data_IF_758533867747
#
_entry.id   IF_758533867747
#
_cell.length_a   1.000
_cell.length_b   1.000
_cell.length_c   1.000
_cell.angle_alpha   90.00
_cell.angle_beta   90.00
_cell.angle_gamma   90.00
#
_symmetry.space_group_name_H-M   'P 1'
#
loop_
_entity.id
_entity.type
_entity.pdbx_description
1 polymer ?
#
# COMPACT_ATOMS: atom_id res chain seq x y z
N UNK A 1 4.00 22.25 13.82
CA UNK A 1 3.14 20.67 14.04
C UNK A 1 3.63 19.87 12.38
N UNK A 2 3.07 20.72 11.42
CA UNK A 2 3.46 19.50 9.96
C UNK A 2 4.46 19.53 9.47
N UNK A 3 5.96 19.77 9.78
CA UNK A 3 7.07 19.32 9.75
C UNK A 3 6.79 17.87 10.74
N UNK A 4 6.80 18.23 11.68
CA UNK A 4 6.96 16.95 13.16
C UNK A 4 6.22 16.04 12.64
N UNK A 5 4.93 16.54 12.69
CA UNK A 5 3.82 15.12 12.22
C UNK A 5 4.37 14.17 10.86
N UNK A 6 5.14 15.16 9.55
CA UNK A 6 5.65 14.19 8.97
C UNK A 6 6.61 13.92 9.72
N UNK A 7 7.62 14.21 9.94
CA UNK A 7 9.05 13.58 10.73
C UNK A 7 8.60 11.71 11.42
N UNK A 8 7.53 12.26 12.41
CA UNK A 8 7.05 11.12 13.27
C UNK A 8 6.57 10.31 12.46
N UNK A 9 6.06 10.18 11.24
CA UNK A 9 5.54 9.48 10.40
C UNK A 9 6.48 8.83 9.12
N UNK A 10 7.41 9.65 8.55
CA UNK A 10 8.90 8.68 8.17
C UNK A 10 9.61 8.00 9.72
N UNK A 11 9.92 8.38 10.48
CA UNK A 11 10.34 7.49 11.91
C UNK A 11 9.72 6.77 11.71
N UNK A 12 8.27 6.54 12.11
CA UNK A 12 7.00 5.67 12.51
C UNK A 12 7.46 4.52 10.85
N UNK A 13 7.66 4.62 9.78
CA UNK A 13 7.50 4.16 7.97
C UNK A 13 9.32 3.37 8.44
N UNK A 14 10.06 4.23 8.63
CA UNK A 14 11.75 3.36 9.31
C UNK A 14 11.50 2.30 9.86
N UNK A 15 11.09 2.46 10.74
CA UNK A 15 10.63 1.12 12.00
C UNK A 15 10.43 -0.05 11.05
N UNK A 16 9.45 0.10 9.86
CA UNK A 16 9.28 -0.84 9.33
C UNK A 16 9.51 -1.51 8.21
N UNK A 17 10.56 -2.14 8.34
CA UNK A 17 12.28 -2.62 7.51
C UNK A 17 11.62 -3.25 6.57
N UNK A 18 10.78 -4.45 6.94
CA UNK A 18 10.22 -5.46 5.95
C UNK A 18 9.44 -4.36 5.19
N UNK A 19 8.49 -3.80 5.24
CA UNK A 19 7.55 -2.65 4.49
C UNK A 19 8.18 -1.90 2.98
N UNK A 20 9.10 -0.95 3.90
CA UNK A 20 9.95 -0.45 3.56
C UNK A 20 10.80 -1.06 2.42
N UNK A 21 11.61 -2.15 2.94
CA UNK A 21 12.60 -2.81 1.58
C UNK A 21 11.91 -3.50 0.73
N UNK A 22 10.41 -3.77 0.62
CA UNK A 22 9.52 -4.17 -0.02
C UNK A 22 9.06 -2.83 -1.32
N UNK A 23 8.98 -1.77 -1.02
CA UNK A 23 8.52 -0.71 -1.84
C UNK A 23 9.52 -0.22 -2.14
N UNK A 24 9.36 -0.01 -3.75
CA UNK A 24 9.94 1.12 -4.62
C UNK A 24 9.37 2.01 -4.97
N UNK A 25 10.85 2.96 -5.50
CA UNK A 25 10.36 4.52 -5.97
C UNK A 25 9.72 5.37 -4.78
N UNK A 26 9.71 5.14 -3.85
CA UNK A 26 9.51 5.94 -2.55
C UNK A 26 9.73 7.30 -2.70
N UNK A 27 8.56 8.34 -2.70
CA UNK A 27 8.68 9.56 -3.08
C UNK A 27 7.52 10.39 -1.85
N UNK A 28 7.55 12.12 -1.96
CA UNK A 28 6.64 12.21 -0.74
C UNK A 28 6.49 13.74 -1.22
N UNK A 29 5.06 14.33 -1.13
CA UNK A 29 4.82 15.95 -1.43
C UNK A 29 4.34 16.28 -0.52
N UNK A 30 3.98 17.92 -0.68
CA UNK A 30 3.10 18.58 -0.09
C UNK A 30 2.13 19.12 -1.04
N UNK A 31 0.61 18.60 -0.80
CA UNK A 31 -0.40 18.66 -1.64
C UNK A 31 -0.97 20.47 -1.84
N UNK A 32 -1.49 20.17 -2.77
CA UNK A 32 -2.10 21.81 -2.72
C UNK A 32 -3.60 21.99 -1.08
N UNK A 33 -3.43 20.93 -1.30
CA UNK A 33 -5.05 20.46 0.39
C UNK A 33 -4.07 20.73 1.96
N UNK A 34 -2.26 21.01 1.44
CA UNK A 34 -1.72 20.83 2.75
C UNK A 34 -1.69 19.59 3.39
N UNK A 35 -2.24 18.40 2.76
CA UNK A 35 -1.83 17.06 2.68
C UNK A 35 -0.86 16.46 2.46
N UNK A 36 0.14 15.83 3.26
CA UNK A 36 1.22 14.75 2.89
C UNK A 36 0.78 13.71 1.96
N UNK A 37 1.45 13.54 0.92
CA UNK A 37 0.96 12.52 -0.06
C UNK A 37 2.59 11.41 0.18
N UNK A 38 2.61 10.29 0.33
CA UNK A 38 3.43 9.67 0.50
C UNK A 38 3.29 8.09 -0.71
N UNK A 39 3.75 8.30 -1.77
CA UNK A 39 3.60 7.07 -2.71
C UNK A 39 4.73 6.21 -2.98
N UNK A 40 5.08 5.08 -3.05
CA UNK A 40 5.48 3.89 -3.34
C UNK A 40 4.72 3.34 -4.42
N UNK A 41 5.92 2.79 -5.23
CA UNK A 41 5.57 0.97 -5.85
C UNK A 41 6.12 -0.32 -5.96
N UNK A 42 5.33 -0.74 -5.84
CA UNK A 42 5.59 -2.76 -5.39
C UNK A 42 5.11 -2.42 -4.00
N UNK A 43 5.38 -3.52 -3.19
CA UNK A 43 5.08 -3.82 -1.83
C UNK A 43 3.44 -3.55 -1.05
N UNK A 44 2.71 -3.04 -0.24
CA UNK A 44 1.97 -3.16 0.54
C UNK A 44 1.03 -2.35 0.12
N UNK A 45 0.07 -2.97 0.39
CA UNK A 45 -1.42 -1.77 -0.34
C UNK A 45 -1.41 -0.38 0.81
N UNK A 46 -1.92 0.36 0.00
CA UNK A 46 -2.10 1.98 0.65
C UNK A 46 -2.44 1.51 2.08
N UNK A 47 -3.53 1.25 2.57
CA UNK A 47 -4.68 0.71 3.74
C UNK A 47 -4.01 0.01 5.03
N UNK A 48 -2.95 -1.10 3.92
CA UNK A 48 -2.16 -1.92 4.91
C UNK A 48 -0.98 -0.90 5.43
N UNK A 49 -0.28 -0.48 4.63
CA UNK A 49 0.43 0.42 5.52
C UNK A 49 0.28 1.69 6.23
N UNK A 50 -0.98 1.83 5.95
CA UNK A 50 -1.98 3.25 7.20
C UNK A 50 -2.26 2.45 8.83
N UNK A 51 -2.68 0.97 8.23
CA UNK A 51 -2.81 0.45 9.56
C UNK A 51 -1.57 -0.07 10.54
N UNK A 52 -0.73 -0.02 9.52
CA UNK A 52 0.71 -0.15 10.30
C UNK A 52 1.49 0.94 11.09
N UNK A 53 1.43 2.23 10.02
CA UNK A 53 2.13 3.48 10.36
C UNK A 53 0.45 3.53 11.99
N UNK A 54 -0.74 3.50 11.91
CA UNK A 54 -1.53 3.33 12.98
C UNK A 54 -0.69 3.29 14.54
N UNK A 55 -0.61 1.64 13.84
CA UNK A 55 -0.09 1.15 15.34
C UNK A 55 1.31 1.36 15.89
N UNK A 56 1.85 1.90 14.70
CA UNK A 56 3.49 2.07 15.03
C UNK A 56 3.30 3.77 15.73
N UNK A 57 2.26 4.47 15.50
CA UNK A 57 2.87 5.84 16.26
C UNK A 57 1.82 5.92 17.24
N UNK A 58 0.87 4.77 17.52
CA UNK A 58 0.39 4.67 18.78
C UNK A 58 1.19 4.10 19.99
N UNK A 59 1.82 3.44 19.71
CA UNK A 59 2.98 2.58 19.93
C UNK A 59 3.61 3.84 20.81
N UNK A 60 4.09 4.74 19.81
CA UNK A 60 5.27 5.97 20.14
C UNK A 60 4.20 6.88 21.34
N UNK A 61 3.05 6.49 21.79
CA UNK A 61 2.39 7.33 22.41
C UNK A 61 2.11 9.20 21.93
N UNK A 62 1.43 8.45 20.86
CA UNK A 62 1.18 9.67 19.77
C UNK A 62 -0.41 9.57 20.38
N UNK A 63 -1.08 10.30 20.62
CA UNK A 63 -2.12 10.25 21.02
C UNK A 63 -3.92 10.76 19.81
N UNK A 64 -3.23 11.81 19.31
CA UNK A 64 -3.63 12.41 18.79
C UNK A 64 -3.81 12.22 16.87
N UNK A 65 -4.12 10.91 16.71
CA UNK A 65 -4.39 9.95 15.70
C UNK A 65 -5.70 10.14 15.27
N UNK A 66 -6.04 9.91 13.69
CA UNK A 66 -7.49 9.61 13.42
C UNK A 66 -7.16 8.75 11.72
N UNK A 67 -7.62 7.71 12.18
CA UNK A 67 -7.66 6.88 10.82
C UNK A 67 -9.01 6.13 10.26
N UNK A 68 -9.38 5.88 9.32
CA UNK A 68 -10.48 5.26 8.90
C UNK A 68 -10.06 3.52 8.70
N UNK A 69 -10.52 2.56 8.80
CA UNK A 69 -10.32 1.33 8.84
C UNK A 69 -10.48 1.00 7.14
N UNK A 70 -9.81 0.37 6.60
CA UNK A 70 -9.68 0.14 5.05
C UNK A 70 -9.43 1.59 4.24
N UNK A 71 -9.33 2.67 4.77
CA UNK A 71 -8.68 3.71 3.84
C UNK A 71 -7.01 3.95 3.60
N UNK A 72 -6.59 4.88 2.98
CA UNK A 72 -5.21 4.74 2.80
C UNK A 72 -4.84 6.58 3.24
N UNK A 73 -5.87 6.94 4.18
CA UNK A 73 -5.35 8.08 4.90
C UNK A 73 -5.24 7.94 6.45
N UNK A 74 -4.38 8.78 6.66
CA UNK A 74 -3.81 9.16 8.03
C UNK A 74 -3.80 10.72 8.39
N UNK A 75 -4.51 11.33 9.91
CA UNK A 75 -4.39 12.10 10.31
C UNK A 75 -3.51 12.02 11.72
N UNK A 76 -2.40 13.16 11.91
CA UNK A 76 -1.56 13.30 12.73
C UNK A 76 -1.00 14.46 12.89
N UNK A 77 -1.35 14.58 14.24
CA UNK A 77 -1.36 16.20 15.05
C UNK A 77 -2.23 17.02 14.31
N UNK A 78 -3.42 16.77 14.08
CA UNK A 78 -3.73 17.09 12.99
C UNK A 78 -3.60 17.90 11.71
N UNK A 79 -2.67 17.02 11.12
CA UNK A 79 -2.14 17.12 9.31
C UNK A 79 -2.79 15.57 8.69
N UNK A 80 -3.14 16.27 7.83
CA UNK A 80 -3.56 14.84 6.78
C UNK A 80 -2.54 14.57 5.85
N UNK A 81 -2.27 13.06 6.22
CA UNK A 81 -1.44 11.91 5.47
C UNK A 81 -2.18 11.27 4.62
N UNK A 82 -2.04 11.34 2.80
CA UNK A 82 -2.60 10.01 1.91
C UNK A 82 -1.48 9.08 1.38
N UNK A 83 -1.81 8.08 1.80
CA UNK A 83 -0.75 7.38 0.96
C UNK A 83 -1.22 6.52 -0.12
N UNK A 84 -0.46 6.30 -1.01
CA UNK A 84 -0.53 5.87 -2.51
C UNK A 84 0.70 4.46 -2.95
N UNK A 85 -0.05 3.30 -2.92
CA UNK A 85 0.34 2.44 -2.96
C UNK A 85 -0.19 2.09 -4.82
N UNK A 86 1.00 2.44 -5.94
CA UNK A 86 1.22 2.16 -7.19
C UNK A 86 1.62 1.20 -7.60
N UNK A 87 0.39 0.08 -8.27
CA UNK A 87 0.99 -0.96 -8.36
C UNK A 87 1.56 -1.81 -7.48
N UNK A 88 0.80 -1.98 -6.22
CA UNK A 88 1.06 -2.80 -5.20
C UNK A 88 1.64 -4.54 -5.15
N UNK A 89 0.94 -5.47 -6.51
CA UNK A 89 1.17 -6.44 -7.15
C UNK A 89 2.36 -6.85 -7.99
N UNK A 90 2.86 -5.29 -8.44
CA UNK A 90 3.85 -5.63 -9.41
C UNK A 90 3.41 -6.04 -10.95
N UNK A 91 2.17 -5.82 -10.86
CA UNK A 91 1.64 -6.71 -12.14
C UNK A 91 2.65 -5.39 -13.56
N UNK A 92 2.69 -4.61 -13.55
CA UNK A 92 3.77 -4.20 -14.66
C UNK A 92 5.03 -4.71 -15.04
N UNK A 93 5.96 -4.88 -13.49
CA UNK A 93 7.03 -5.78 -13.67
C UNK A 93 6.42 -6.97 -13.87
N UNK A 94 5.60 -8.04 -13.95
CA UNK A 94 5.34 -9.06 -14.59
C UNK A 94 4.94 -9.03 -16.08
N UNK A 95 4.90 -8.10 -16.52
CA UNK A 95 4.12 -7.64 -17.94
C UNK A 95 5.45 -7.78 -19.30
N UNK A 96 7.00 -7.14 -17.74
CA UNK A 96 7.70 -7.29 -18.71
C UNK A 96 8.65 -8.64 -18.44
N UNK A 97 8.28 -9.65 -18.35
CA UNK A 97 8.40 -10.86 -18.10
C UNK A 97 7.33 -12.30 -18.60
N UNK A 98 7.04 -12.57 -19.78
CA UNK A 98 6.19 -12.93 -20.76
C UNK A 98 5.72 -14.33 -20.35
N UNK A 99 6.27 -15.32 -19.02
CA UNK A 99 5.68 -16.40 -18.60
C UNK A 99 5.11 -16.23 -17.73
N UNK A 100 5.67 -15.19 -16.72
CA UNK A 100 4.93 -14.72 -15.37
C UNK A 100 3.87 -14.23 -15.36
N UNK A 101 2.94 -13.65 -16.45
CA UNK A 101 2.43 -12.87 -16.76
C UNK A 101 1.12 -13.66 -16.90
N UNK A 102 1.17 -14.52 -17.66
CA UNK A 102 -0.02 -15.63 -17.92
C UNK A 102 -0.49 -16.41 -16.64
N UNK A 103 0.59 -16.99 -15.40
CA UNK A 103 0.34 -17.17 -14.39
C UNK A 103 -0.06 -15.99 -13.66
N UNK A 104 0.24 -14.65 -13.41
CA UNK A 104 -0.57 -13.54 -12.41
C UNK A 104 -2.06 -13.65 -12.99
N UNK A 105 -2.12 -13.59 -14.24
CA UNK A 105 -3.62 -13.36 -14.92
C UNK A 105 -4.90 -14.41 -14.58
N UNK A 106 -3.98 -15.72 -14.52
CA UNK A 106 -5.04 -16.54 -14.05
C UNK A 106 -5.24 -17.08 -12.73
N UNK A 107 -4.39 -15.61 -11.84
CA UNK A 107 -4.33 -16.09 -10.42
C UNK A 107 -5.76 -14.96 -9.81
N UNK A 108 -6.10 -13.62 -10.45
CA UNK A 108 -6.31 -12.59 -10.18
C UNK A 108 -8.17 -12.62 -9.82
N UNK A 109 -8.59 -12.64 -8.74
CA UNK A 109 -9.75 -12.63 -8.34
C UNK A 109 -11.01 -11.66 -9.16
N UNK A 110 -10.01 -10.60 -9.36
CA UNK A 110 -10.70 -9.24 -10.07
C UNK A 110 -11.24 -10.08 -11.61
N UNK A 111 -10.28 -10.28 -11.89
CA UNK A 111 -10.50 -11.00 -13.80
C UNK A 111 -11.17 -12.29 -13.80
N UNK A 112 -12.01 -12.91 -13.21
CA UNK A 112 -12.57 -14.02 -12.36
C UNK A 112 -14.39 -13.77 -13.25
N UNK A 113 -14.33 -13.29 -14.85
CA UNK A 113 -15.99 -13.01 -15.47
C UNK A 113 -16.06 -14.86 -15.97
N UNK A 114 -16.79 -14.97 -14.84
CA UNK A 114 -17.82 -15.84 -15.68
C UNK A 114 -17.44 -17.34 -16.67
N UNK A 115 -16.03 -17.85 -17.23
CA UNK A 115 -15.78 -18.35 -17.92
C UNK A 115 -15.18 -19.78 -17.24
N UNK A 116 -15.89 -21.10 -17.73
CA UNK A 116 -15.49 -22.47 -17.28
C UNK A 116 -14.08 -22.34 -17.05
N UNK A 117 -14.09 -22.86 -15.31
CA UNK A 117 -12.65 -23.01 -15.10
C UNK A 117 -11.50 -23.92 -15.58
N UNK A 118 -10.70 -23.97 -15.81
CA UNK A 118 -9.42 -24.88 -17.01
C UNK A 118 -9.62 -26.38 -16.28
N UNK A 119 -9.62 -25.90 -15.01
CA UNK A 119 -8.99 -26.93 -13.98
C UNK A 119 -10.65 -28.34 -13.98
N UNK A 120 -11.57 -27.78 -14.57
CA UNK A 120 -12.71 -28.86 -14.54
C UNK A 120 -12.83 -29.64 -15.59
N UNK A 121 -11.85 -29.20 -16.81
CA UNK A 121 -11.44 -30.29 -17.88
C UNK A 121 -10.91 -31.48 -17.25
N UNK A 122 -9.78 -31.12 -16.67
CA UNK A 122 -8.42 -32.11 -16.25
C UNK A 122 -9.32 -32.90 -15.19
N UNK A 123 -10.29 -33.14 -14.56
CA UNK A 123 -10.87 -34.07 -13.54
C UNK A 123 -12.52 -34.46 -13.57
N UNK A 124 -12.90 -34.10 -14.71
CA UNK A 124 -14.22 -34.54 -15.36
C UNK A 124 -14.13 -35.70 -17.02
N UNK A 125 -14.16 -36.77 -16.72
CA UNK A 125 -14.54 -38.10 -17.37
C UNK A 125 -16.02 -37.83 -18.06
#
# INVERSE_FOLDING_TARGET
MRYEAFGRVLAALAAETDAIDSCRDLSWWLGADHAWNIEWRDGPYAHELAALLLDRLTDSGLDDLAHHPGNSTLQVLGTPFVLHAVDPLGLDRMRTRPGLWRLSQALDPLHHTSARRPWEELLGG
#
